data_IF_258800708519
#
_entry.id   IF_258800708519
#
_cell.length_a   1.000
_cell.length_b   1.000
_cell.length_c   1.000
_cell.angle_alpha   90.00
_cell.angle_beta   90.00
_cell.angle_gamma   90.00
#
_symmetry.space_group_name_H-M   'P 1'
#
loop_
_entity.id
_entity.type
_entity.pdbx_description
1 polymer ?
#
# COMPACT_ATOMS: atom_id res chain seq x y z
N UNK A 1 1.26 0.01 9.59
CA UNK A 1 0.10 -1.10 8.90
C UNK A 1 0.51 -2.40 8.91
N UNK A 2 1.79 -2.94 8.72
CA UNK A 2 2.42 -4.45 9.00
C UNK A 2 2.17 -4.68 10.46
N UNK A 3 2.62 -3.76 11.59
CA UNK A 3 2.40 -5.05 12.83
C UNK A 3 0.82 -4.93 13.20
N UNK A 4 0.62 -3.61 12.59
CA UNK A 4 -1.72 -4.19 13.04
C UNK A 4 -2.33 -5.47 12.64
N UNK A 5 -2.03 -5.86 10.91
CA UNK A 5 -2.21 -6.77 10.50
C UNK A 5 -1.52 -8.43 10.51
N UNK A 6 -0.35 -7.78 11.20
CA UNK A 6 0.35 -8.96 12.46
C UNK A 6 -0.28 -9.73 13.45
N UNK A 7 -0.94 -8.36 14.32
CA UNK A 7 -1.88 -8.67 15.57
C UNK A 7 -3.42 -9.13 15.49
N UNK A 8 -3.86 -8.59 14.04
CA UNK A 8 -4.52 -8.93 13.79
C UNK A 8 -4.83 -9.77 12.11
N UNK A 9 -4.92 -11.26 12.87
CA UNK A 9 -4.73 -12.13 11.38
C UNK A 9 -5.92 -12.41 10.52
N UNK A 10 -6.83 -12.08 11.29
CA UNK A 10 -8.09 -12.13 10.98
C UNK A 10 -9.07 -11.05 10.15
N UNK A 11 -8.07 -9.59 10.09
CA UNK A 11 -8.57 -8.39 9.19
C UNK A 11 -8.49 -8.44 8.03
N UNK A 12 -9.99 -7.68 7.98
CA UNK A 12 -9.91 -7.06 6.76
C UNK A 12 -10.74 -6.29 6.20
N UNK A 13 -10.23 -4.73 5.64
CA UNK A 13 -11.32 -3.31 5.40
C UNK A 13 -9.76 -2.53 5.69
N UNK A 14 -10.82 -1.25 6.20
CA UNK A 14 -9.61 -0.21 5.88
C UNK A 14 -9.14 -0.20 7.40
N UNK A 15 -8.13 0.47 8.00
CA UNK A 15 -7.92 0.55 9.24
C UNK A 15 -7.94 2.29 9.45
N UNK A 16 -7.91 2.14 10.40
CA UNK A 16 -8.28 4.01 10.82
C UNK A 16 -7.22 4.23 11.27
N UNK A 17 -6.54 5.75 10.84
CA UNK A 17 -5.26 6.21 11.30
C UNK A 17 -5.34 6.29 12.66
N UNK A 18 -6.33 6.19 13.02
CA UNK A 18 -6.36 6.74 14.97
C UNK A 18 -5.88 5.45 15.30
N UNK A 19 -6.22 4.27 14.65
CA UNK A 19 -5.60 2.55 15.28
C UNK A 19 -4.05 2.30 15.29
N UNK A 20 -3.57 3.33 14.40
CA UNK A 20 -1.95 3.50 13.65
C UNK A 20 -1.02 3.99 15.03
N UNK A 21 -0.43 3.47 16.39
CA UNK A 21 0.86 3.57 16.81
C UNK A 21 1.61 4.33 16.22
N UNK A 22 0.97 5.82 15.60
CA UNK A 22 1.95 6.89 14.81
C UNK A 22 2.91 7.40 15.76
N UNK A 23 3.75 7.51 15.56
CA UNK A 23 4.88 8.49 16.14
C UNK A 23 4.45 10.01 16.00
N UNK A 24 3.86 10.74 17.41
CA UNK A 24 3.24 11.77 17.80
C UNK A 24 3.91 12.95 16.87
N UNK A 25 3.02 14.09 16.06
CA UNK A 25 3.58 15.27 15.20
C UNK A 25 3.42 14.92 13.81
N UNK A 26 3.42 13.41 13.46
CA UNK A 26 3.35 13.46 11.95
C UNK A 26 1.81 14.51 11.61
N UNK A 27 2.10 15.15 10.48
CA UNK A 27 0.55 15.92 9.65
C UNK A 27 0.24 14.50 9.06
N UNK A 28 -1.85 14.15 10.01
CA UNK A 28 -2.54 13.16 8.65
C UNK A 28 -1.70 13.03 7.60
N UNK A 29 -1.55 11.91 7.00
CA UNK A 29 -1.70 12.21 5.48
C UNK A 29 -2.82 12.20 4.64
N UNK A 30 -2.85 13.42 4.63
CA UNK A 30 -4.29 13.79 3.84
C UNK A 30 -4.06 13.30 2.05
N UNK A 31 -5.25 12.81 2.30
CA UNK A 31 -4.89 12.10 0.62
C UNK A 31 -4.55 10.71 0.90
N UNK A 32 -3.72 10.07 1.70
CA UNK A 32 -3.80 8.40 2.15
C UNK A 32 -4.68 8.03 2.55
N UNK A 33 -4.93 6.38 1.93
CA UNK A 33 -5.88 5.38 2.61
C UNK A 33 -4.99 4.27 2.90
N UNK A 34 -6.12 3.30 2.97
CA UNK A 34 -5.04 1.70 3.19
C UNK A 34 -6.36 1.01 3.13
N UNK A 35 -6.44 0.04 2.45
CA UNK A 35 -6.71 -1.47 2.89
C UNK A 35 -6.54 -3.01 2.95
N UNK A 36 -6.84 -3.55 3.80
CA UNK A 36 -6.48 -4.92 3.94
C UNK A 36 -7.57 -6.10 3.40
N UNK A 37 -6.85 -6.97 2.35
CA UNK A 37 -7.81 -8.27 1.81
C UNK A 37 -7.05 -9.34 2.40
N UNK A 38 -7.83 -10.44 2.34
CA UNK A 38 -7.01 -11.60 2.40
C UNK A 38 -6.43 -12.53 1.10
N UNK A 39 -5.47 -12.93 1.10
CA UNK A 39 -4.65 -13.63 0.06
C UNK A 39 -5.45 -14.86 -0.50
N UNK A 40 -5.59 -15.37 -1.79
CA UNK A 40 -6.65 -16.62 -2.79
C UNK A 40 -6.09 -17.56 -1.49
N UNK A 41 -5.43 -17.82 -0.57
CA UNK A 41 -5.17 -18.84 -0.12
C UNK A 41 -6.37 -18.99 1.16
N UNK A 42 -6.85 -17.40 1.83
CA UNK A 42 -7.32 -16.78 3.09
C UNK A 42 -6.36 -16.84 4.13
N UNK A 43 -5.10 -17.39 4.15
CA UNK A 43 -4.18 -17.65 5.26
C UNK A 43 -3.35 -16.85 5.43
N UNK A 44 -2.86 -15.69 4.34
CA UNK A 44 -2.53 -14.25 4.29
C UNK A 44 -3.08 -13.09 4.75
N UNK A 45 -2.54 -11.87 4.35
CA UNK A 45 -3.31 -10.44 4.06
C UNK A 45 -2.21 -10.20 3.05
N UNK A 46 -3.24 -9.47 2.42
CA UNK A 46 -2.21 -8.18 1.82
C UNK A 46 -2.64 -6.83 2.52
N UNK A 47 -1.35 -6.10 2.16
CA UNK A 47 -1.75 -4.85 2.84
C UNK A 47 -1.59 -4.03 1.56
N UNK A 48 -2.83 -3.15 1.13
CA UNK A 48 -2.61 -2.01 0.45
C UNK A 48 -2.64 -0.21 0.91
N UNK A 49 -1.90 0.53 0.77
CA UNK A 49 -1.32 1.50 0.75
C UNK A 49 -1.70 2.39 -0.27
N UNK A 50 -2.16 3.27 -0.40
CA UNK A 50 -2.07 4.68 -1.20
C UNK A 50 -2.10 6.27 -0.83
N UNK A 51 -1.57 6.81 -1.54
CA UNK A 51 -1.42 8.40 -1.27
C UNK A 51 -1.12 9.26 -2.16
N UNK A 52 -2.03 10.71 -2.67
CA UNK A 52 -1.44 11.26 -3.64
C UNK A 52 0.20 11.82 -3.66
N UNK A 53 0.77 11.49 -4.22
CA UNK A 53 2.88 12.14 -4.42
C UNK A 53 2.41 12.76 -5.04
N UNK A 54 3.82 13.87 -5.74
CA UNK A 54 3.73 13.65 -6.93
C UNK A 54 4.96 13.10 -7.84
N UNK A 55 4.77 12.27 -8.77
CA UNK A 55 5.75 11.32 -9.30
C UNK A 55 7.07 11.42 -9.12
N UNK A 56 7.70 12.72 -9.16
CA UNK A 56 9.17 12.74 -8.71
C UNK A 56 9.70 12.10 -7.26
N UNK A 57 8.45 12.27 -6.09
CA UNK A 57 8.58 12.14 -5.26
C UNK A 57 8.66 10.59 -4.68
N UNK A 58 7.58 9.62 -5.88
CA UNK A 58 7.04 8.54 -6.07
C UNK A 58 8.77 7.70 -5.94
N UNK A 59 9.38 8.48 -6.99
CA UNK A 59 10.70 7.78 -7.17
C UNK A 59 11.48 7.91 -6.38
N UNK A 60 11.95 9.00 -6.20
CA UNK A 60 12.61 9.12 -4.93
C UNK A 60 12.55 8.43 -3.28
N UNK A 61 11.61 8.41 -3.27
CA UNK A 61 11.03 7.30 -2.22
C UNK A 61 11.52 6.00 -2.74
N UNK A 62 11.65 5.23 -3.76
CA UNK A 62 11.96 3.91 -4.08
C UNK A 62 13.14 4.05 -4.25
N UNK A 63 14.06 5.01 -4.60
CA UNK A 63 15.34 5.12 -3.95
C UNK A 63 16.01 4.85 -3.05
N UNK A 64 15.04 5.46 -2.34
CA UNK A 64 15.71 5.43 -0.60
C UNK A 64 15.06 4.38 -0.04
N UNK A 65 14.31 3.42 -0.31
CA UNK A 65 14.10 1.97 -0.18
C UNK A 65 15.03 1.61 -0.67
N UNK A 66 16.27 1.51 -1.42
CA UNK A 66 17.22 0.61 -2.02
C UNK A 66 16.55 -0.23 -3.13
N UNK A 67 15.37 0.12 -3.77
CA UNK A 67 14.88 -0.36 -4.61
C UNK A 67 13.60 -1.58 -4.26
N UNK A 68 12.98 -1.51 -2.88
CA UNK A 68 11.57 -1.93 -2.70
C UNK A 68 10.88 -1.91 -3.63
N UNK A 69 10.53 -3.10 -4.06
CA UNK A 69 9.41 -3.07 -5.34
C UNK A 69 8.24 -3.02 -4.99
N UNK A 70 7.62 -2.88 -3.49
CA UNK A 70 6.66 -3.17 -2.74
C UNK A 70 5.82 -1.67 -3.13
N UNK A 71 6.31 -1.01 -3.84
CA UNK A 71 5.61 0.68 -4.57
C UNK A 71 5.89 0.83 -5.86
N UNK A 72 4.55 1.76 -6.54
CA UNK A 72 4.54 2.12 -7.57
C UNK A 72 3.68 3.35 -7.98
N UNK A 73 3.01 3.60 -8.98
CA UNK A 73 2.43 4.40 -9.54
C UNK A 73 0.83 3.32 -10.18
N UNK A 74 -0.21 3.47 -9.75
CA UNK A 74 -1.64 3.24 -10.26
C UNK A 74 -2.09 3.57 -11.58
N UNK A 75 -2.66 3.39 -12.70
CA UNK A 75 -3.26 3.61 -13.80
C UNK A 75 -4.33 2.01 -13.94
N UNK A 76 -6.12 3.24 -14.09
CA UNK A 76 -6.35 2.18 -13.62
C UNK A 76 -6.52 1.20 -12.46
N UNK A 77 -7.11 -0.23 -12.93
CA UNK A 77 -6.38 -1.41 -12.16
C UNK A 77 -5.39 -2.20 -12.29
N UNK A 78 -4.46 -1.30 -12.82
CA UNK A 78 -2.86 -2.16 -12.62
C UNK A 78 -1.94 -1.49 -11.96
N UNK A 79 -1.09 -1.57 -11.40
CA UNK A 79 0.30 -0.67 -11.15
C UNK A 79 1.86 -1.19 -11.35
N UNK A 80 2.28 -0.07 -11.76
CA UNK A 80 3.66 -0.31 -12.03
C UNK A 80 4.99 0.30 -11.59
N UNK A 81 5.79 0.17 -11.01
CA UNK A 81 7.26 0.49 -10.42
C UNK A 81 8.28 1.48 -11.52
N UNK A 82 8.45 2.34 -11.32
CA UNK A 82 8.85 2.97 -12.02
C UNK A 82 10.67 2.73 -11.99
N UNK A 83 10.65 1.43 -10.99
CA UNK A 83 12.02 0.62 -11.51
C UNK A 83 12.25 -0.88 -12.08
N UNK A 84 10.96 -1.50 -11.95
CA UNK A 84 10.63 -3.00 -12.13
C UNK A 84 9.64 -2.97 -13.28
N UNK A 85 9.00 -1.69 -13.78
CA UNK A 85 8.09 -1.75 -14.90
C UNK A 85 6.45 -2.68 -14.35
N UNK A 86 5.35 -2.98 -15.08
CA UNK A 86 4.12 -3.11 -15.12
C UNK A 86 4.30 -4.48 -13.46
N UNK A 87 3.93 -4.27 -12.62
CA UNK A 87 3.78 -5.07 -11.17
C UNK A 87 2.42 -5.86 -11.77
N UNK A 88 1.68 -6.09 -12.36
CA UNK A 88 0.54 -6.47 -12.35
C UNK A 88 -0.67 -5.78 -11.80
N UNK A 89 -2.12 -6.50 -11.52
CA UNK A 89 -3.72 -6.22 -11.37
C UNK A 89 -3.15 -5.49 -9.74
N UNK A 90 -4.18 -4.73 -9.35
CA UNK A 90 -4.16 -4.31 -8.05
C UNK A 90 -4.92 -5.30 -7.08
N UNK A 91 -5.14 -5.53 -6.27
CA UNK A 91 -5.31 -6.81 -5.34
C UNK A 91 -7.41 -6.65 -5.46
N UNK A 92 -7.88 -7.55 -5.64
CA UNK A 92 -9.50 -7.53 -6.28
C UNK A 92 -10.17 -6.76 -4.85
N UNK A 93 -11.08 -6.02 -5.41
CA UNK A 93 -11.85 -5.81 -4.35
C UNK A 93 -11.48 -3.94 -4.08
N UNK A 94 -9.99 -3.72 -4.38
CA UNK A 94 -9.52 -2.34 -3.69
C UNK A 94 -9.46 -1.41 -5.34
N UNK A 95 -9.56 -0.17 -4.50
CA UNK A 95 -10.54 0.99 -5.97
C UNK A 95 -8.73 2.16 -5.53
N UNK A 96 -7.67 2.04 -6.27
CA UNK A 96 -7.23 3.37 -5.95
C UNK A 96 -7.14 4.54 -7.03
N UNK A 97 -7.20 5.64 -6.94
CA UNK A 97 -7.41 6.51 -7.33
C UNK A 97 -5.76 6.67 -8.26
N UNK A 98 -6.35 7.05 -10.11
CA UNK A 98 -5.26 7.19 -11.59
C UNK A 98 -4.07 8.35 -11.08
N UNK A 99 -2.65 8.07 -10.91
CA UNK A 99 -2.00 8.78 -10.66
C UNK A 99 -1.70 8.70 -8.95
N UNK A 100 -2.24 7.89 -8.12
CA UNK A 100 -1.38 7.70 -6.95
C UNK A 100 0.10 6.99 -6.78
N UNK A 101 0.49 6.84 -5.89
CA UNK A 101 1.23 6.28 -5.50
C UNK A 101 0.84 5.02 -4.42
N UNK A 102 0.98 3.82 -5.37
CA UNK A 102 0.48 2.84 -4.04
C UNK A 102 1.75 1.63 -3.69
N UNK A 103 1.73 1.09 -2.09
CA UNK A 103 2.44 -0.09 -1.94
C UNK A 103 1.71 -0.99 -1.79
N UNK A 104 1.89 -2.56 -2.24
CA UNK A 104 1.47 -3.21 -2.10
C UNK A 104 2.71 -4.49 -1.23
N UNK A 105 2.15 -5.34 0.06
CA UNK A 105 2.74 -5.85 0.69
C UNK A 105 1.88 -7.22 1.04
N UNK A 106 2.55 -8.30 1.06
CA UNK A 106 1.47 -9.36 1.35
C UNK A 106 2.44 -10.18 3.08
N UNK A 107 1.45 -10.47 3.57
CA UNK A 107 2.13 -10.89 5.03
C UNK A 107 1.57 -12.15 5.28
N UNK A 108 2.07 -13.34 5.58
CA UNK A 108 1.27 -14.80 5.40
C UNK A 108 1.42 -15.54 4.48
N UNK A 109 1.10 -16.65 4.39
CA UNK A 109 0.79 -17.43 3.03
C UNK A 109 -0.49 -18.28 3.18
#
# INVERSE_FOLDING_TARGET
MGVYASANPAFTGSVPASSLALPGGMPLLQGADNQITATASGQGRIITCWATLPASAVFQTIKNMNGDASMGLVSGTQWSSPVYGPMGNLPSGVQVPNGDAVSIVQIGN
#
